data_IF_125086866003
#
_entry.id   IF_125086866003
#
_cell.length_a   1.000
_cell.length_b   1.000
_cell.length_c   1.000
_cell.angle_alpha   90.00
_cell.angle_beta   90.00
_cell.angle_gamma   90.00
#
_symmetry.space_group_name_H-M   'P 1'
#
loop_
_entity.id
_entity.type
_entity.pdbx_description
1 polymer ?
#
# COMPACT_ATOMS: atom_id res chain seq x y z
N UNK A 1 -27.57 5.47 -17.60
CA UNK A 1 -26.50 5.42 -16.80
C UNK A 1 -26.53 4.18 -15.96
N UNK A 2 -26.08 2.86 -16.48
CA UNK A 2 -26.41 1.80 -15.82
C UNK A 2 -25.72 1.68 -14.66
N UNK A 3 -26.57 1.64 -13.42
CA UNK A 3 -25.97 1.35 -11.83
C UNK A 3 -25.29 0.59 -12.00
N UNK A 4 -24.14 -0.62 -12.11
CA UNK A 4 -23.56 -1.73 -12.19
C UNK A 4 -23.64 -1.98 -10.21
N UNK A 5 -24.98 -3.03 -9.97
CA UNK A 5 -24.64 -3.77 -8.93
C UNK A 5 -24.04 -4.68 -9.07
N UNK A 6 -22.50 -5.17 -8.15
CA UNK A 6 -21.71 -6.18 -8.10
C UNK A 6 -21.83 -7.28 -7.11
N UNK A 7 -22.15 -8.68 -7.74
CA UNK A 7 -22.87 -9.35 -6.78
C UNK A 7 -22.18 -9.59 -5.50
N UNK A 8 -20.97 -9.19 -5.76
CA UNK A 8 -19.49 -9.81 -4.58
C UNK A 8 -19.19 -8.94 -3.66
N UNK A 9 -20.31 -7.57 -3.70
CA UNK A 9 -20.12 -6.58 -2.71
C UNK A 9 -21.52 -6.26 -1.63
N UNK A 10 -21.54 -6.85 -0.71
CA UNK A 10 -23.28 -7.06 -0.28
C UNK A 10 -22.96 -6.65 1.37
N UNK A 11 -24.07 -5.55 1.70
CA UNK A 11 -23.54 -4.91 3.19
C UNK A 11 -24.15 -5.88 3.87
N UNK A 12 -22.93 -6.20 5.11
CA UNK A 12 -22.55 -6.88 6.17
C UNK A 12 -23.71 -7.04 7.30
N UNK A 13 -24.74 -5.75 6.93
CA UNK A 13 -25.80 -5.54 8.08
C UNK A 13 -27.18 -6.33 7.21
N UNK A 14 -27.32 -6.34 6.02
CA UNK A 14 -28.82 -6.30 5.77
C UNK A 14 -28.68 -7.15 4.23
N UNK A 15 -27.39 -7.50 3.83
CA UNK A 15 -26.84 -8.70 2.18
C UNK A 15 -27.60 -7.93 1.62
N UNK A 16 -27.76 -6.36 1.00
CA UNK A 16 -28.45 -6.12 0.04
C UNK A 16 -27.02 -5.62 -0.92
N UNK A 17 -27.33 -5.68 -2.46
CA UNK A 17 -26.76 -5.07 -3.48
C UNK A 17 -25.56 -4.26 -3.44
N UNK A 18 -24.77 -3.64 -3.21
CA UNK A 18 -23.63 -2.43 -3.17
C UNK A 18 -23.45 -1.85 -4.82
N UNK A 19 -23.84 -0.81 -5.18
CA UNK A 19 -23.59 -0.09 -6.62
C UNK A 19 -21.90 0.59 -5.99
N UNK A 20 -21.07 0.47 -7.05
CA UNK A 20 -19.68 1.20 -6.93
C UNK A 20 -19.99 2.43 -7.83
N UNK A 21 -19.71 3.66 -7.23
CA UNK A 21 -19.88 4.92 -7.86
C UNK A 21 -18.26 4.85 -8.78
N UNK A 22 -18.12 5.20 -9.95
CA UNK A 22 -16.58 5.67 -10.00
C UNK A 22 -16.81 7.54 -9.95
N UNK A 23 -15.64 7.14 -8.91
CA UNK A 23 -15.54 9.10 -8.58
C UNK A 23 -14.02 9.17 -9.74
N UNK A 24 -14.05 10.26 -10.95
CA UNK A 24 -12.86 10.94 -11.58
C UNK A 24 -11.96 11.62 -10.62
N UNK A 25 -10.83 11.42 -10.69
CA UNK A 25 -9.69 11.76 -10.23
C UNK A 25 -8.45 11.10 -9.92
N UNK A 26 -8.90 9.72 -9.90
CA UNK A 26 -7.82 8.68 -8.83
C UNK A 26 -6.94 7.95 -10.28
N UNK A 27 -6.27 8.68 -10.96
CA UNK A 27 -5.35 8.09 -11.88
C UNK A 27 -4.27 9.37 -11.81
N UNK A 28 -3.08 8.27 -10.84
CA UNK A 28 -1.77 9.25 -11.55
C UNK A 28 -0.64 8.36 -11.27
N UNK A 29 0.64 7.89 -12.16
CA UNK A 29 1.46 7.57 -11.78
C UNK A 29 2.54 8.43 -12.46
N UNK A 30 2.80 9.09 -11.36
CA UNK A 30 4.12 10.19 -12.56
C UNK A 30 5.07 10.45 -11.89
N UNK A 31 6.66 9.84 -11.70
CA UNK A 31 8.08 10.45 -11.81
C UNK A 31 8.20 11.29 -10.93
N UNK A 32 8.78 10.95 -9.56
CA UNK A 32 9.76 12.11 -8.86
C UNK A 32 11.09 12.71 -9.72
N UNK A 33 11.61 13.78 -9.15
CA UNK A 33 12.42 14.66 -9.68
C UNK A 33 13.02 15.44 -8.17
N UNK A 34 14.16 15.08 -8.24
CA UNK A 34 15.11 15.25 -7.06
C UNK A 34 14.60 17.10 -6.58
N UNK A 35 14.99 17.08 -5.27
CA UNK A 35 15.06 18.58 -4.76
C UNK A 35 16.46 19.60 -5.06
N UNK A 36 16.18 20.58 -5.51
CA UNK A 36 17.24 21.68 -5.51
C UNK A 36 17.16 22.68 -3.63
N UNK A 37 18.51 23.12 -3.07
CA UNK A 37 18.51 23.57 -1.53
C UNK A 37 18.28 25.08 -1.67
N UNK A 38 17.47 25.31 -0.77
CA UNK A 38 17.00 25.95 0.05
C UNK A 38 18.52 27.34 0.60
N UNK A 39 17.60 28.34 0.84
CA UNK A 39 18.63 29.63 1.69
C UNK A 39 16.76 30.53 2.55
N UNK A 40 16.83 30.11 3.88
CA UNK A 40 16.52 31.03 4.72
C UNK A 40 15.62 32.62 4.66
N UNK A 41 15.10 32.63 5.71
CA UNK A 41 14.03 33.87 5.77
C UNK A 41 14.22 34.91 6.40
N UNK A 42 13.22 36.10 6.19
CA UNK A 42 12.67 37.08 6.81
C UNK A 42 11.93 38.06 5.61
N UNK A 43 10.64 39.25 6.33
CA UNK A 43 9.89 39.50 7.53
C UNK A 43 8.77 39.72 6.86
N UNK A 44 8.16 39.43 8.08
CA UNK A 44 6.35 39.91 7.69
C UNK A 44 5.94 41.40 7.57
N UNK A 45 4.94 41.94 7.06
CA UNK A 45 3.98 42.37 7.51
C UNK A 45 2.83 41.98 7.48
N UNK A 46 2.01 42.39 9.37
CA UNK A 46 0.54 42.02 9.21
C UNK A 46 0.36 44.02 9.16
N UNK A 47 -1.25 43.53 9.27
CA UNK A 47 -2.36 42.88 9.20
C UNK A 47 -3.79 43.42 8.24
N UNK A 48 -3.97 42.56 7.45
CA UNK A 48 -5.38 42.99 6.49
C UNK A 48 -6.66 42.07 7.52
N UNK A 49 -7.24 43.01 8.01
CA UNK A 49 -8.40 42.77 8.56
C UNK A 49 -9.70 42.33 7.22
N UNK A 50 -9.59 41.30 7.18
CA UNK A 50 -10.83 40.52 7.02
C UNK A 50 -11.76 40.09 7.89
N UNK A 51 -13.28 40.44 7.44
CA UNK A 51 -14.37 40.48 8.89
C UNK A 51 -14.08 38.99 8.58
N UNK A 52 -14.75 38.69 9.87
CA UNK A 52 -14.88 37.01 10.35
C UNK A 52 -16.18 36.71 9.43
N UNK A 53 -15.91 36.48 8.64
CA UNK A 53 -17.21 35.76 7.61
C UNK A 53 -17.29 34.03 8.28
N UNK A 54 -18.52 34.23 9.24
CA UNK A 54 -18.57 32.74 9.60
C UNK A 54 -18.76 31.86 8.69
N UNK A 55 -17.91 30.94 7.98
CA UNK A 55 -18.21 30.11 6.89
C UNK A 55 -18.29 29.10 8.05
N UNK A 56 -19.95 28.39 7.62
CA UNK A 56 -20.39 27.22 7.83
C UNK A 56 -18.89 26.05 7.88
N UNK A 57 -19.10 24.84 8.70
CA UNK A 57 -18.38 23.80 8.60
C UNK A 57 -18.55 23.32 7.46
N UNK A 58 -17.58 23.61 6.50
CA UNK A 58 -17.98 22.99 4.92
C UNK A 58 -16.49 21.91 5.84
N UNK A 59 -16.58 20.69 5.56
CA UNK A 59 -15.99 19.70 5.86
C UNK A 59 -14.97 19.80 5.27
N UNK A 60 -14.09 20.42 5.67
CA UNK A 60 -12.62 19.70 5.34
C UNK A 60 -11.89 18.77 5.23
N UNK A 61 -11.24 18.16 4.58
CA UNK A 61 -10.97 16.74 5.04
C UNK A 61 -8.86 17.46 5.47
N UNK A 62 -9.06 16.75 6.36
CA UNK A 62 -7.85 16.73 7.17
C UNK A 62 -6.57 16.88 6.44
N UNK A 63 -5.75 18.21 6.79
CA UNK A 63 -4.74 17.83 5.86
C UNK A 63 -4.13 16.98 6.10
N UNK A 64 -3.05 16.20 5.01
CA UNK A 64 -1.83 15.15 4.19
C UNK A 64 -1.01 15.15 5.84
N UNK A 65 -0.27 16.16 6.46
CA UNK A 65 -0.11 16.26 7.62
C UNK A 65 -0.74 15.63 8.99
N UNK A 66 -1.63 16.13 9.36
CA UNK A 66 -2.03 15.42 10.19
C UNK A 66 -2.60 13.97 9.92
N UNK A 67 -3.02 13.32 8.56
CA UNK A 67 -3.14 12.22 8.12
C UNK A 67 -1.88 11.24 8.20
N UNK A 68 -1.08 11.57 8.25
CA UNK A 68 0.78 11.34 8.18
C UNK A 68 0.91 11.71 9.48
N UNK A 69 0.67 12.14 10.24
CA UNK A 69 1.34 12.28 11.97
C UNK A 69 0.12 11.40 12.61
N UNK A 70 -0.86 11.12 12.06
CA UNK A 70 -1.33 10.07 13.04
C UNK A 70 -0.60 8.38 12.38
N UNK A 71 -0.41 8.25 11.50
CA UNK A 71 0.88 7.26 10.93
C UNK A 71 2.17 7.06 11.56
N UNK A 72 2.16 8.35 11.55
CA UNK A 72 4.19 8.78 11.92
C UNK A 72 4.57 7.79 13.16
N UNK A 73 4.06 7.72 13.97
CA UNK A 73 4.30 7.57 15.22
C UNK A 73 3.93 5.46 15.24
N UNK A 74 3.53 5.32 14.49
CA UNK A 74 3.07 3.74 14.32
C UNK A 74 3.99 2.75 14.31
N UNK A 75 4.65 2.55 15.75
CA UNK A 75 5.74 1.56 15.27
C UNK A 75 5.52 0.06 14.86
N UNK A 76 5.71 0.01 13.77
CA UNK A 76 5.17 -1.82 13.34
C UNK A 76 6.09 -2.29 13.78
N UNK A 77 5.00 -3.62 14.11
CA UNK A 77 5.83 -4.19 15.23
C UNK A 77 6.59 -5.55 15.30
N UNK A 78 7.96 -5.21 15.59
CA UNK A 78 8.83 -5.41 15.35
C UNK A 78 9.45 -6.77 15.40
N UNK A 79 8.71 -7.53 16.68
CA UNK A 79 8.22 -8.69 16.77
C UNK A 79 7.45 -9.38 15.50
N UNK A 80 6.51 -9.34 15.16
CA UNK A 80 5.90 -9.64 14.18
C UNK A 80 6.61 -9.56 12.55
N UNK A 81 7.33 -8.62 12.65
CA UNK A 81 8.30 -8.13 11.61
C UNK A 81 9.42 -9.51 11.04
N UNK A 82 9.66 -9.86 12.50
CA UNK A 82 11.14 -10.67 12.93
C UNK A 82 10.26 -11.85 12.85
N UNK A 83 8.91 -12.66 12.88
CA UNK A 83 8.47 -13.37 13.01
C UNK A 83 8.26 -14.01 11.40
N UNK A 84 8.01 -12.47 10.64
CA UNK A 84 7.97 -13.47 9.27
C UNK A 84 9.01 -13.32 8.53
N UNK A 85 9.77 -12.63 8.83
CA UNK A 85 11.46 -12.76 8.18
C UNK A 85 12.12 -14.20 8.47
N UNK A 86 11.50 -14.74 9.53
CA UNK A 86 12.09 -15.75 9.93
C UNK A 86 11.28 -17.21 9.15
N UNK A 87 10.24 -16.83 9.20
CA UNK A 87 8.94 -18.02 8.06
C UNK A 87 9.65 -17.74 6.49
N UNK A 88 10.05 -16.13 6.16
CA UNK A 88 10.53 -16.06 4.62
C UNK A 88 11.53 -16.75 4.55
N UNK A 89 12.88 -17.11 5.46
CA UNK A 89 14.19 -17.46 5.93
C UNK A 89 13.76 -19.60 5.96
N UNK A 90 12.78 -19.69 6.32
CA UNK A 90 12.53 -21.30 5.96
C UNK A 90 11.95 -21.60 5.13
N UNK A 91 11.31 -20.82 4.11
CA UNK A 91 10.28 -21.26 2.87
C UNK A 91 11.44 -21.19 2.11
N UNK A 92 12.37 -19.88 2.03
CA UNK A 92 13.70 -20.37 1.15
C UNK A 92 14.63 -21.36 1.46
N UNK A 93 14.66 -22.20 2.43
CA UNK A 93 15.72 -22.98 2.94
C UNK A 93 15.25 -24.30 1.95
N UNK A 94 13.69 -24.38 2.33
CA UNK A 94 12.79 -25.42 1.89
C UNK A 94 13.05 -25.87 0.51
N UNK A 95 12.57 -24.87 -0.01
CA UNK A 95 12.53 -24.55 -1.72
C UNK A 95 13.58 -24.37 -2.26
N UNK A 96 15.14 -23.88 -2.05
CA UNK A 96 16.13 -24.67 -2.00
C UNK A 96 16.66 -26.31 -1.76
N UNK A 97 16.38 -26.77 -0.70
CA UNK A 97 16.64 -28.04 -0.90
C UNK A 97 15.73 -29.02 -1.57
N UNK A 98 14.45 -28.45 -1.63
CA UNK A 98 13.78 -29.48 -2.56
C UNK A 98 14.00 -29.52 -4.47
N UNK A 99 14.55 -27.82 -4.75
CA UNK A 99 14.90 -27.75 -6.07
C UNK A 99 16.44 -28.70 -6.15
N UNK A 100 17.33 -28.65 -5.36
CA UNK A 100 17.68 -29.58 -5.07
C UNK A 100 17.80 -31.16 -4.77
N UNK A 101 17.28 -31.50 -4.71
CA UNK A 101 16.30 -32.68 -4.50
C UNK A 101 16.12 -33.38 -6.08
N UNK A 102 15.29 -32.08 -6.36
CA UNK A 102 14.48 -32.46 -8.05
C UNK A 102 16.13 -32.43 -8.84
N UNK A 103 16.96 -31.81 -8.61
CA UNK A 103 18.19 -31.94 -9.67
C UNK A 103 18.95 -33.33 -9.66
N UNK A 104 19.34 -33.63 -8.06
CA UNK A 104 19.50 -34.57 -8.06
C UNK A 104 19.13 -36.18 -8.84
N UNK A 105 17.34 -36.15 -8.90
CA UNK A 105 16.27 -37.22 -8.81
C UNK A 105 16.82 -37.02 -10.64
N UNK A 106 16.42 -36.00 -10.91
CA UNK A 106 16.95 -35.36 -12.59
C UNK A 106 17.96 -36.23 -13.28
N UNK A 107 18.97 -36.25 -12.17
CA UNK A 107 20.23 -36.66 -13.36
C UNK A 107 20.69 -37.78 -12.55
N UNK A 108 19.79 -38.62 -11.69
CA UNK A 108 19.88 -39.96 -11.66
C UNK A 108 18.79 -40.39 -12.96
N UNK A 109 17.97 -40.21 -13.19
CA UNK A 109 17.10 -40.61 -14.11
C UNK A 109 17.76 -40.43 -15.57
N UNK A 110 18.21 -39.31 -15.69
CA UNK A 110 19.42 -39.37 -16.87
C UNK A 110 20.41 -40.08 -17.15
N UNK A 111 20.88 -40.74 -15.87
CA UNK A 111 21.62 -41.66 -15.91
C UNK A 111 21.42 -43.08 -16.23
N UNK A 112 20.35 -43.46 -15.58
CA UNK A 112 20.16 -44.70 -16.05
C UNK A 112 20.07 -44.95 -17.32
N UNK A 113 21.05 -45.46 -18.43
CA UNK A 113 20.86 -45.97 -19.75
C UNK A 113 19.58 -46.45 -19.52
N UNK A 114 18.68 -46.40 -21.06
CA UNK A 114 17.97 -46.94 -21.33
C UNK A 114 18.31 -48.21 -21.92
N UNK A 115 18.69 -49.45 -21.13
CA UNK A 115 19.06 -50.62 -21.45
C UNK A 115 17.69 -51.15 -22.30
N UNK A 116 18.03 -51.66 -23.61
CA UNK A 116 16.90 -52.81 -24.00
C UNK A 116 15.94 -52.38 -24.51
#
# INVERSE_FOLDING_TARGET
MSRDSHPGVQCPHCHSHLALVPVPGNTAPAAVPSPPPAPQPAPVPSPASVPPVAAKEEWQPPPVAEVLAAYAGRVKDSATAMRGAARVRDSLNRARTAAAQRRAAQRTARRTPKSA
#
